data_IF_788499308793
#
_entry.id   IF_788499308793
#
_cell.length_a   1.000
_cell.length_b   1.000
_cell.length_c   1.000
_cell.angle_alpha   90.00
_cell.angle_beta   90.00
_cell.angle_gamma   90.00
#
_symmetry.space_group_name_H-M   'P 1'
#
loop_
_entity.id
_entity.type
_entity.pdbx_description
1 polymer ?
#
# COMPACT_ATOMS: atom_id res chain seq x y z
N UNK A 1 9.93 2.38 22.02
CA UNK A 1 11.77 3.21 21.78
C UNK A 1 11.68 4.17 20.92
N UNK A 2 12.37 4.75 21.78
CA UNK A 2 13.11 5.92 20.60
C UNK A 2 13.94 5.41 19.80
N UNK A 3 14.47 5.80 18.80
CA UNK A 3 13.88 6.84 17.95
C UNK A 3 12.06 7.07 16.96
N UNK A 4 11.66 5.63 17.27
CA UNK A 4 10.79 5.13 16.27
C UNK A 4 9.17 5.34 17.06
N UNK A 5 8.80 6.06 18.06
CA UNK A 5 7.56 6.59 18.60
C UNK A 5 6.26 5.61 18.65
N UNK A 6 6.33 4.83 18.25
CA UNK A 6 4.93 3.33 18.25
C UNK A 6 4.29 3.78 16.92
N UNK A 7 4.98 4.33 15.82
CA UNK A 7 4.94 4.12 14.28
C UNK A 7 5.27 2.35 14.13
N UNK A 8 4.33 1.49 13.06
CA UNK A 8 5.08 0.58 12.94
C UNK A 8 6.21 0.59 11.54
N UNK A 9 7.60 -0.32 11.84
CA UNK A 9 8.70 0.28 11.08
C UNK A 9 8.11 0.00 9.78
N UNK A 10 7.69 1.55 8.68
CA UNK A 10 7.35 1.81 7.69
C UNK A 10 7.98 1.27 6.57
N UNK A 11 7.33 0.41 5.67
CA UNK A 11 7.97 -0.28 4.38
C UNK A 11 9.02 -0.68 4.09
N UNK A 12 10.11 -0.61 4.97
CA UNK A 12 11.64 -0.72 4.55
C UNK A 12 11.70 -2.28 4.42
N UNK A 13 10.95 -3.15 5.86
CA UNK A 13 11.34 -4.56 5.96
C UNK A 13 9.92 -5.07 5.15
N UNK A 14 8.96 -4.55 4.56
CA UNK A 14 8.09 -5.10 3.42
C UNK A 14 8.29 -4.64 2.39
N UNK A 15 9.16 -3.74 1.89
CA UNK A 15 9.19 -3.50 0.64
C UNK A 15 10.19 -5.05 -0.21
N UNK A 16 9.04 -5.56 -1.06
CA UNK A 16 9.75 -6.57 -1.86
C UNK A 16 10.70 -6.28 -3.64
N UNK A 17 11.08 -5.16 -3.10
CA UNK A 17 12.22 -4.18 -3.40
C UNK A 17 13.40 -4.02 -3.02
N UNK A 18 14.39 -5.10 -3.31
CA UNK A 18 15.77 -5.00 -2.27
C UNK A 18 16.55 -3.65 -2.69
N UNK A 19 16.55 -3.51 -4.04
CA UNK A 19 17.03 -2.64 -4.18
C UNK A 19 17.21 -1.22 -3.82
N UNK A 20 15.59 -0.63 -3.24
CA UNK A 20 15.17 0.29 -2.89
C UNK A 20 15.71 0.43 -1.63
N UNK A 21 15.62 -0.74 -0.57
CA UNK A 21 16.21 -0.95 0.39
C UNK A 21 17.53 -0.70 0.65
N UNK A 22 18.31 -1.29 -0.23
CA UNK A 22 20.06 -0.83 0.20
C UNK A 22 20.39 0.56 -0.69
N UNK A 23 19.53 0.62 -1.12
CA UNK A 23 20.10 2.41 -1.89
C UNK A 23 19.65 3.94 -0.58
N UNK A 24 18.56 2.99 0.22
CA UNK A 24 18.25 3.70 1.39
C UNK A 24 19.32 3.95 2.46
N UNK A 25 19.73 2.69 2.59
CA UNK A 25 20.57 2.05 3.66
C UNK A 25 22.05 2.70 3.33
N UNK A 26 22.26 2.60 1.86
CA UNK A 26 23.92 3.38 1.37
C UNK A 26 23.58 4.85 1.70
N UNK A 27 22.83 5.50 1.58
CA UNK A 27 22.29 7.11 1.90
C UNK A 27 22.74 7.17 3.60
N UNK A 28 21.74 6.33 4.03
CA UNK A 28 22.21 6.47 5.64
C UNK A 28 23.61 6.46 5.75
N UNK A 29 24.09 5.67 5.26
CA UNK A 29 25.83 5.22 5.75
C UNK A 29 26.56 6.21 5.21
N UNK A 30 26.11 7.13 3.97
CA UNK A 30 27.04 7.88 3.42
C UNK A 30 26.85 9.33 4.30
N UNK A 31 26.03 9.25 5.20
CA UNK A 31 25.17 10.69 5.49
C UNK A 31 25.99 10.36 7.06
N UNK A 32 25.92 9.50 7.45
CA UNK A 32 26.94 9.41 8.79
C UNK A 32 28.24 8.89 8.74
N UNK A 33 28.77 8.97 7.49
CA UNK A 33 30.70 8.63 7.21
C UNK A 33 30.45 9.47 6.01
N UNK A 34 30.82 10.99 6.23
CA UNK A 34 31.05 11.93 5.20
C UNK A 34 32.27 11.57 4.45
N UNK A 35 33.41 11.13 5.27
CA UNK A 35 34.56 10.74 4.07
C UNK A 35 35.16 8.81 4.29
N UNK A 36 35.83 8.93 3.18
CA UNK A 36 36.13 7.59 3.34
C UNK A 36 35.12 6.59 3.13
N UNK A 37 35.00 5.34 3.16
CA UNK A 37 34.26 4.47 2.84
C UNK A 37 33.01 4.94 3.77
N UNK A 38 31.83 5.31 2.82
CA UNK A 38 31.69 4.02 1.53
C UNK A 38 31.60 5.53 0.77
N UNK A 39 31.70 6.11 0.67
CA UNK A 39 32.08 7.97 -0.38
C UNK A 39 33.18 7.69 -1.36
N UNK A 40 33.23 6.67 -1.52
CA UNK A 40 34.56 6.15 -2.97
C UNK A 40 32.78 5.62 -3.85
N UNK A 41 33.98 6.16 -4.84
CA UNK A 41 33.18 5.73 -7.02
C UNK A 41 33.00 4.24 -6.77
N UNK A 42 32.06 3.92 -6.95
CA UNK A 42 31.31 2.31 -7.43
C UNK A 42 31.14 1.77 -6.16
N UNK A 43 30.74 2.28 -4.83
CA UNK A 43 30.21 1.63 -4.40
C UNK A 43 28.43 1.03 -4.16
N UNK A 44 27.86 2.03 -4.89
CA UNK A 44 26.57 1.68 -5.84
C UNK A 44 26.45 1.49 -6.93
N UNK A 45 27.98 0.69 -7.86
CA UNK A 45 27.49 0.37 -9.35
C UNK A 45 26.72 -0.81 -9.07
N UNK A 46 26.62 -1.78 -8.12
CA UNK A 46 25.70 -2.78 -8.16
C UNK A 46 24.54 -2.62 -8.23
N UNK A 47 23.71 -1.15 -7.26
CA UNK A 47 22.62 -1.09 -7.05
C UNK A 47 22.05 -0.21 -8.59
N UNK A 48 23.10 0.18 -9.15
CA UNK A 48 22.69 1.14 -10.57
C UNK A 48 22.84 0.03 -11.53
N UNK A 49 23.12 -1.07 -11.43
CA UNK A 49 23.37 -2.54 -12.45
C UNK A 49 21.74 -2.74 -12.13
N UNK A 50 21.66 -3.45 -11.24
CA UNK A 50 19.68 -3.78 -10.91
C UNK A 50 19.05 -3.03 -11.05
N UNK A 51 19.10 -1.54 -11.07
CA UNK A 51 17.86 -0.97 -11.16
C UNK A 51 17.96 -0.45 -12.84
N UNK A 52 19.16 -0.40 -14.04
CA UNK A 52 19.18 -0.14 -14.89
C UNK A 52 19.78 -1.86 -15.90
N UNK A 53 18.91 -2.11 -16.79
CA UNK A 53 19.04 -2.99 -17.97
C UNK A 53 20.05 -2.84 -18.40
N UNK A 54 19.96 -1.54 -19.27
CA UNK A 54 21.17 -1.16 -20.18
C UNK A 54 22.53 -1.35 -19.06
N UNK A 55 22.94 -1.25 -17.93
CA UNK A 55 23.89 -1.88 -17.47
C UNK A 55 24.13 -3.23 -16.97
N UNK A 56 23.28 -4.30 -17.62
CA UNK A 56 23.52 -5.57 -17.11
C UNK A 56 24.98 -6.24 -18.13
N UNK A 57 25.50 -7.18 -17.99
CA UNK A 57 26.49 -7.81 -18.94
C UNK A 57 25.36 -8.01 -19.86
N UNK A 58 25.91 -8.03 -20.78
CA UNK A 58 25.24 -8.10 -22.11
C UNK A 58 24.42 -9.94 -22.39
N UNK A 59 25.38 -10.89 -21.79
CA UNK A 59 24.33 -11.89 -21.69
C UNK A 59 23.63 -12.43 -20.65
N UNK A 60 23.10 -11.57 -19.77
CA UNK A 60 22.02 -11.51 -18.40
C UNK A 60 20.79 -10.88 -18.94
N UNK A 61 19.65 -12.18 -18.84
CA UNK A 61 18.83 -11.76 -19.50
C UNK A 61 17.67 -11.98 -18.25
N UNK A 62 17.14 -11.14 -17.43
CA UNK A 62 16.06 -11.69 -16.73
C UNK A 62 14.66 -11.50 -16.79
N UNK A 63 14.62 -13.31 -16.94
CA UNK A 63 12.57 -13.64 -17.28
C UNK A 63 11.98 -14.58 -16.30
N UNK A 64 12.13 -14.27 -14.97
CA UNK A 64 12.02 -15.39 -14.16
C UNK A 64 10.80 -16.15 -14.40
N UNK A 65 9.58 -15.79 -15.22
CA UNK A 65 8.46 -16.12 -15.55
C UNK A 65 8.59 -16.77 -17.25
N UNK A 66 9.60 -16.62 -17.67
CA UNK A 66 10.18 -17.51 -18.71
C UNK A 66 9.05 -17.22 -20.17
N UNK A 67 8.18 -16.25 -19.88
CA UNK A 67 6.85 -15.27 -21.20
C UNK A 67 7.64 -14.80 -22.52
N UNK A 68 8.69 -14.62 -22.14
CA UNK A 68 9.57 -13.62 -23.07
C UNK A 68 9.84 -12.21 -22.61
N UNK A 69 8.80 -11.88 -22.07
CA UNK A 69 8.86 -10.33 -21.48
C UNK A 69 10.23 -9.74 -20.11
N UNK A 70 11.25 -10.03 -20.77
CA UNK A 70 12.69 -9.51 -19.51
C UNK A 70 12.08 -8.16 -18.73
N UNK A 71 12.24 -8.26 -17.26
CA UNK A 71 12.15 -7.34 -16.31
C UNK A 71 12.79 -5.97 -16.89
N UNK A 72 12.15 -5.06 -16.94
CA UNK A 72 12.77 -3.40 -17.12
C UNK A 72 13.69 -3.20 -16.27
N UNK A 73 13.79 -3.71 -14.87
CA UNK A 73 14.66 -3.16 -13.82
C UNK A 73 14.23 -4.90 -12.35
N UNK A 74 15.14 -4.82 -11.81
CA UNK A 74 15.12 -5.66 -10.22
C UNK A 74 14.70 -4.89 -9.62
N UNK A 75 14.73 -3.34 -9.43
CA UNK A 75 14.09 -2.43 -8.24
C UNK A 75 14.69 -1.20 -8.36
N UNK A 76 13.85 -0.14 -7.59
CA UNK A 76 14.21 0.99 -7.68
C UNK A 76 15.33 1.55 -6.81
N UNK A 77 16.46 2.34 -7.76
CA UNK A 77 17.45 2.86 -7.52
C UNK A 77 17.32 4.37 -6.83
N UNK A 78 16.63 4.41 -5.31
CA UNK A 78 16.03 5.42 -5.28
C UNK A 78 17.15 6.18 -4.17
N UNK A 79 17.50 7.88 -4.41
CA UNK A 79 18.02 8.43 -3.07
C UNK A 79 17.57 9.58 -2.85
N UNK A 80 17.99 10.32 -1.56
CA UNK A 80 17.86 12.00 -1.13
C UNK A 80 18.46 12.53 -1.88
N UNK A 81 17.78 13.97 -1.88
CA UNK A 81 18.09 15.04 -2.61
C UNK A 81 19.90 15.59 -1.94
N UNK A 82 20.21 15.13 -0.85
CA UNK A 82 21.23 15.53 -0.11
C UNK A 82 21.15 15.02 1.42
N UNK A 83 21.78 15.16 1.71
CA UNK A 83 22.29 14.61 3.53
C UNK A 83 21.55 15.28 4.21
N UNK A 84 21.46 16.26 4.43
CA UNK A 84 20.01 17.34 5.49
C UNK A 84 18.83 17.39 4.98
N UNK A 85 18.54 17.74 3.61
CA UNK A 85 17.12 17.88 3.28
C UNK A 85 16.61 16.51 3.25
N UNK A 86 16.93 15.59 3.23
CA UNK A 86 16.84 13.74 3.08
C UNK A 86 15.33 13.63 2.30
N UNK A 87 14.95 14.60 1.33
CA UNK A 87 14.08 14.28 0.05
C UNK A 87 13.98 13.69 -0.88
N UNK A 88 13.14 12.75 -0.70
CA UNK A 88 12.90 11.93 -1.61
C UNK A 88 12.17 12.39 -2.94
N UNK A 89 12.87 12.03 -4.15
CA UNK A 89 12.26 12.37 -5.62
C UNK A 89 10.30 12.91 -5.24
N UNK A 90 9.59 12.26 -4.94
CA UNK A 90 7.96 12.83 -4.39
C UNK A 90 7.83 14.17 -3.52
N UNK A 91 9.39 14.30 -2.96
CA UNK A 91 8.94 15.34 -1.58
C UNK A 91 10.04 16.43 -2.92
N UNK A 92 10.31 16.42 -3.65
CA UNK A 92 11.09 17.42 -4.90
C UNK A 92 10.04 18.39 -5.21
N UNK A 93 8.88 17.69 -5.82
CA UNK A 93 8.07 18.38 -6.29
C UNK A 93 8.23 18.41 -8.16
N UNK A 94 6.89 18.91 -8.71
CA UNK A 94 7.29 18.08 -10.46
C UNK A 94 8.07 18.44 -11.33
N UNK A 95 8.82 17.71 -11.84
CA UNK A 95 9.45 17.81 -12.60
C UNK A 95 10.75 17.57 -11.94
N UNK A 96 11.70 17.40 -10.70
CA UNK A 96 12.88 17.00 -9.93
C UNK A 96 12.99 15.85 -9.65
N UNK A 97 11.50 14.77 -9.72
CA UNK A 97 11.89 13.45 -9.46
C UNK A 97 10.90 12.53 -10.30
N UNK A 98 10.55 11.30 -10.07
CA UNK A 98 9.77 10.22 -9.80
C UNK A 98 8.30 11.13 -9.55
N UNK A 99 7.73 11.46 -10.59
CA UNK A 99 6.36 11.71 -10.75
C UNK A 99 5.49 10.72 -10.79
N UNK A 100 4.23 10.46 -10.08
CA UNK A 100 3.31 9.51 -10.51
C UNK A 100 1.89 10.40 -10.71
N UNK A 101 2.09 10.14 -12.29
CA UNK A 101 1.21 10.71 -13.14
C UNK A 101 -0.10 10.11 -12.93
N UNK A 102 -1.03 10.41 -12.10
CA UNK A 102 -2.54 10.17 -11.95
C UNK A 102 -2.58 10.17 -13.48
N UNK A 103 -3.17 9.03 -13.94
CA UNK A 103 -3.77 8.70 -15.71
C UNK A 103 -5.17 9.12 -14.93
N UNK A 104 -5.45 10.31 -14.97
CA UNK A 104 -6.96 10.65 -14.88
C UNK A 104 -7.87 10.12 -16.30
N UNK A 105 -8.01 8.96 -16.61
CA UNK A 105 -8.93 8.58 -17.57
C UNK A 105 -9.53 10.36 -17.76
N UNK A 106 -9.99 10.83 -18.49
CA UNK A 106 -10.99 12.14 -18.92
C UNK A 106 -12.05 12.18 -18.93
N UNK A 107 -12.65 11.37 -18.20
CA UNK A 107 -13.83 11.08 -17.98
C UNK A 107 -14.91 12.94 -18.03
N UNK A 108 -14.71 13.48 -19.09
CA UNK A 108 -15.60 14.82 -18.65
C UNK A 108 -16.49 14.89 -18.45
N UNK A 109 -16.82 15.61 -17.04
CA UNK A 109 -17.69 15.45 -16.23
C UNK A 109 -17.92 17.01 -16.71
N UNK A 110 -18.93 16.98 -17.24
CA UNK A 110 -20.08 18.04 -17.24
C UNK A 110 -21.13 17.78 -15.79
N UNK A 111 -21.30 19.29 -15.15
CA UNK A 111 -22.18 19.10 -13.92
C UNK A 111 -23.51 19.09 -14.29
N UNK A 112 -23.69 18.14 -14.40
CA UNK A 112 -24.80 17.57 -14.15
C UNK A 112 -25.61 16.74 -13.02
N UNK A 113 -26.54 17.05 -11.90
CA UNK A 113 -26.43 16.03 -10.58
C UNK A 113 -26.66 14.64 -10.72
N UNK A 114 -25.87 14.24 -11.51
CA UNK A 114 -26.25 12.66 -11.35
C UNK A 114 -25.59 11.77 -10.23
N UNK A 115 -26.51 11.56 -9.71
CA UNK A 115 -26.34 11.24 -8.23
C UNK A 115 -25.14 10.21 -8.48
N UNK A 116 -23.55 9.72 -8.45
CA UNK A 116 -22.95 8.48 -8.70
C UNK A 116 -23.00 7.68 -7.99
N UNK A 117 -23.98 6.83 -8.71
CA UNK A 117 -23.95 5.41 -8.59
C UNK A 117 -23.14 4.61 -8.65
N UNK A 118 -22.73 3.56 -7.74
CA UNK A 118 -21.71 2.35 -7.84
C UNK A 118 -21.73 1.60 -8.91
N UNK A 119 -20.36 1.41 -10.13
CA UNK A 119 -20.77 0.35 -10.85
C UNK A 119 -20.71 -0.75 -10.72
N UNK A 120 -20.32 -1.46 -9.60
CA UNK A 120 -19.85 -2.54 -8.97
C UNK A 120 -19.94 -2.30 -7.14
N UNK A 121 -20.48 -3.71 -6.97
CA UNK A 121 -20.13 -3.95 -5.26
C UNK A 121 -18.72 -3.84 -4.99
N UNK A 122 -17.94 -3.53 -4.10
CA UNK A 122 -16.95 -3.21 -3.45
C UNK A 122 -16.59 -3.35 -1.82
N UNK A 123 -15.52 -4.20 -1.28
CA UNK A 123 -15.33 -3.62 -0.22
C UNK A 123 -14.02 -2.81 -0.08
N UNK A 124 -13.62 -1.84 0.71
CA UNK A 124 -13.14 -1.42 0.67
C UNK A 124 -11.84 -2.12 2.13
N UNK A 125 -10.13 -1.89 2.15
CA UNK A 125 -9.45 -1.83 3.51
C UNK A 125 -9.81 -0.98 4.43
N UNK A 126 -10.56 -1.62 5.40
CA UNK A 126 -10.82 -0.75 6.82
C UNK A 126 -8.97 0.32 7.21
N UNK A 127 -9.89 1.49 7.77
CA UNK A 127 -8.38 2.50 7.78
C UNK A 127 -9.19 3.12 9.45
N UNK A 128 -8.33 3.00 10.20
CA UNK A 128 -7.44 2.90 10.23
C UNK A 128 -6.26 1.34 9.96
N UNK A 129 -5.77 0.49 9.41
CA UNK A 129 -5.09 -0.97 10.49
C UNK A 129 -4.24 -1.57 9.99
N UNK A 130 -3.11 -1.34 11.16
CA UNK A 130 -3.69 -1.95 12.37
C UNK A 130 -4.25 -1.04 12.71
N UNK A 131 -5.46 -0.83 14.01
CA UNK A 131 -5.97 0.02 14.69
C UNK A 131 -6.50 -0.39 16.10
N UNK A 132 -6.92 0.80 16.87
CA UNK A 132 -6.72 0.74 18.78
C UNK A 132 -8.18 2.19 18.89
N UNK A 133 -9.63 2.05 19.91
CA UNK A 133 -10.11 0.61 19.70
C UNK A 133 -11.30 1.18 18.09
N UNK A 134 -11.21 1.88 17.17
CA UNK A 134 -12.01 1.83 16.09
C UNK A 134 -11.12 1.75 14.72
N UNK A 135 -12.38 0.99 14.10
CA UNK A 135 -11.43 1.71 12.38
C UNK A 135 -12.77 1.83 11.52
N UNK A 136 -13.08 2.35 10.57
CA UNK A 136 -13.53 2.47 9.44
C UNK A 136 -13.70 1.71 8.53
N UNK A 137 -14.55 1.16 8.10
CA UNK A 137 -15.17 -0.03 7.28
C UNK A 137 -15.69 1.26 5.85
N UNK A 138 -15.13 1.13 4.82
CA UNK A 138 -15.86 1.48 3.75
C UNK A 138 -16.25 0.39 2.87
N UNK A 139 -17.33 0.20 2.07
CA UNK A 139 -17.90 -0.59 1.11
C UNK A 139 -19.55 0.37 -0.58
N UNK A 140 -19.00 -0.62 -1.11
CA UNK A 140 -19.83 0.10 -2.24
C UNK A 140 -20.81 -0.98 -2.37
N UNK A 141 -22.61 -0.88 -2.56
CA UNK A 141 -23.31 -1.62 -3.41
C UNK A 141 -23.82 -1.06 -4.31
N UNK A 142 -23.85 -1.93 -5.47
CA UNK A 142 -24.16 -1.47 -6.96
C UNK A 142 -26.02 -1.53 -7.10
N UNK A 143 -26.71 -1.97 -6.59
CA UNK A 143 -27.92 -2.39 -6.39
C UNK A 143 -28.59 -2.94 -5.28
N UNK A 144 -29.79 -2.75 -5.13
CA UNK A 144 -30.30 -3.19 -4.05
C UNK A 144 -30.43 -4.35 -3.14
N UNK A 145 -29.96 -4.52 -2.29
CA UNK A 145 -29.42 -6.03 -1.77
C UNK A 145 -29.65 -5.63 -0.11
N UNK A 146 -29.54 -7.22 0.47
CA UNK A 146 -29.56 -7.57 1.53
C UNK A 146 -27.98 -7.82 2.01
N UNK A 147 -27.86 -6.54 3.41
CA UNK A 147 -26.37 -6.32 3.12
C UNK A 147 -26.01 -6.93 4.84
N UNK A 148 -24.85 -7.91 5.01
CA UNK A 148 -24.88 -8.25 5.78
C UNK A 148 -22.73 -7.87 6.10
N UNK A 149 -22.56 -7.04 6.74
CA UNK A 149 -21.16 -7.27 6.99
C UNK A 149 -20.37 -7.39 8.56
N UNK A 150 -20.21 -8.65 8.40
CA UNK A 150 -20.14 -9.96 9.87
C UNK A 150 -18.21 -9.56 10.00
N UNK A 151 -18.14 -9.74 11.50
CA UNK A 151 -16.61 -10.05 11.89
C UNK A 151 -16.53 -11.49 11.65
N UNK A 152 -15.43 -11.91 11.70
CA UNK A 152 -14.73 -13.46 12.00
C UNK A 152 -13.19 -13.07 12.94
N UNK A 153 -13.21 -14.10 13.49
CA UNK A 153 -11.89 -14.49 14.55
C UNK A 153 -10.67 -15.53 13.35
N UNK A 154 -9.65 -15.87 13.76
CA UNK A 154 -9.15 -16.90 12.66
C UNK A 154 -9.74 -18.37 12.59
N UNK A 155 -10.72 -18.62 13.91
CA UNK A 155 -10.88 -19.77 13.78
C UNK A 155 -12.89 -20.09 12.87
N UNK A 156 -12.77 -18.90 12.36
CA UNK A 156 -14.12 -18.58 11.48
C UNK A 156 -14.99 -18.29 12.46
N UNK A 157 -15.11 -17.75 14.07
CA UNK A 157 -16.19 -17.80 14.85
C UNK A 157 -16.71 -16.22 14.71
N UNK A 158 -18.00 -16.05 14.57
CA UNK A 158 -18.19 -15.26 14.31
C UNK A 158 -18.01 -14.18 16.00
N UNK A 159 -17.84 -12.80 15.33
CA UNK A 159 -17.52 -12.24 16.51
C UNK A 159 -18.54 -11.19 16.66
N UNK A 160 -18.72 -10.21 15.57
CA UNK A 160 -19.61 -9.26 15.72
C UNK A 160 -20.13 -9.41 14.31
N UNK A 161 -21.41 -8.75 14.25
CA UNK A 161 -22.52 -8.18 13.14
C UNK A 161 -22.34 -6.66 13.02
N UNK A 162 -21.72 -6.01 12.32
CA UNK A 162 -21.81 -4.99 12.09
C UNK A 162 -22.78 -4.35 11.19
N UNK A 163 -23.02 -4.95 10.37
CA UNK A 163 -24.22 -4.20 9.83
C UNK A 163 -25.21 -5.59 9.14
N UNK A 164 -26.46 -5.23 9.36
CA UNK A 164 -27.36 -6.44 9.22
C UNK A 164 -28.87 -5.97 8.38
N UNK A 165 -28.69 -5.33 7.24
CA UNK A 165 -30.25 -4.88 6.66
C UNK A 165 -30.00 -4.57 4.83
N UNK A 166 -31.36 -4.61 4.51
CA UNK A 166 -31.20 -3.99 3.15
C UNK A 166 -30.84 -2.53 2.81
N UNK A 167 -30.33 -2.44 1.71
CA UNK A 167 -29.83 -1.42 1.60
C UNK A 167 -29.80 -1.01 -0.14
N UNK A 168 -30.10 0.42 -0.58
CA UNK A 168 -30.19 0.49 -1.55
C UNK A 168 -29.02 0.76 -2.45
N UNK A 169 -28.43 0.94 -3.97
CA UNK A 169 -27.41 1.12 -4.32
C UNK A 169 -26.92 2.71 -3.46
N UNK A 170 -25.48 2.67 -3.55
CA UNK A 170 -24.50 3.54 -2.62
C UNK A 170 -23.26 2.93 -2.13
N UNK A 171 -22.89 4.24 -1.65
CA UNK A 171 -21.75 4.01 -1.12
C UNK A 171 -21.98 4.38 0.74
N UNK A 172 -20.96 3.34 1.06
CA UNK A 172 -21.65 3.25 2.52
C UNK A 172 -20.12 3.22 3.43
N UNK A 173 -20.26 3.69 4.54
CA UNK A 173 -19.16 4.04 6.07
C UNK A 173 -19.61 3.29 7.07
N UNK A 174 -19.14 2.71 7.48
CA UNK A 174 -19.51 1.93 8.63
C UNK A 174 -18.34 2.26 10.08
N UNK A 175 -18.54 2.04 11.16
CA UNK A 175 -17.37 2.37 12.53
C UNK A 175 -17.57 1.07 13.04
N UNK A 176 -16.38 0.44 13.30
CA UNK A 176 -16.40 -1.03 13.79
C UNK A 176 -15.58 -0.73 15.14
N UNK A 177 -16.01 -0.87 16.21
CA UNK A 177 -15.58 -0.39 17.61
C UNK A 177 -15.13 -1.78 18.08
N UNK A 178 -13.56 -2.51 18.20
CA UNK A 178 -13.47 -3.40 18.87
C UNK A 178 -12.78 -3.43 20.30
N UNK A 179 -13.24 -2.81 21.11
CA UNK A 179 -12.88 -2.44 22.43
C UNK A 179 -12.45 -3.75 23.16
N UNK A 180 -14.04 -4.36 23.30
CA UNK A 180 -14.22 -5.40 23.66
C UNK A 180 -13.29 -7.15 23.18
N UNK A 181 -12.58 -6.61 22.10
CA UNK A 181 -11.99 -7.71 21.20
C UNK A 181 -10.94 -7.93 21.31
N UNK A 182 -9.89 -9.14 21.96
CA UNK A 182 -8.67 -8.85 21.98
C UNK A 182 -7.50 -8.53 20.88
N UNK A 183 -6.35 -8.04 21.23
CA UNK A 183 -6.09 -7.49 20.04
C UNK A 183 -5.58 -8.81 19.30
N UNK A 184 -5.59 -8.69 17.76
CA UNK A 184 -4.84 -9.94 16.92
C UNK A 184 -5.49 -9.64 15.57
N UNK A 185 -5.31 -10.82 14.75
CA UNK A 185 -5.87 -11.01 13.82
C UNK A 185 -7.13 -11.16 13.15
N UNK A 186 -8.09 -10.64 12.76
CA UNK A 186 -9.69 -10.64 12.38
C UNK A 186 -9.89 -10.67 10.87
N UNK A 187 -11.10 -11.33 10.46
CA UNK A 187 -11.43 -11.32 8.97
C UNK A 187 -12.70 -10.42 8.93
N UNK A 188 -13.56 -9.52 7.93
CA UNK A 188 -14.53 -9.17 8.27
C UNK A 188 -14.94 -9.61 6.36
N UNK A 189 -16.06 -9.97 6.24
CA UNK A 189 -16.81 -10.51 4.84
C UNK A 189 -17.92 -9.05 4.55
N UNK A 190 -18.17 -9.07 3.52
CA UNK A 190 -19.14 -8.32 2.91
C UNK A 190 -19.91 -9.49 2.23
N UNK A 191 -21.29 -9.18 2.52
CA UNK A 191 -22.40 -10.05 1.67
C UNK A 191 -23.48 -9.02 1.22
N UNK A 192 -23.41 -8.90 0.14
CA UNK A 192 -24.98 -8.53 -0.78
C UNK A 192 -25.21 -9.24 -1.83
N UNK A 193 -26.45 -10.18 -2.03
CA UNK A 193 -26.88 -11.14 -2.56
C UNK A 193 -25.91 -12.14 -2.93
N UNK A 194 -25.34 -12.14 -4.24
CA UNK A 194 -24.40 -13.27 -4.54
C UNK A 194 -22.74 -12.66 -4.19
N UNK A 195 -22.72 -11.36 -4.27
CA UNK A 195 -21.38 -11.12 -3.63
C UNK A 195 -21.03 -10.63 -2.32
N UNK A 196 -19.56 -11.54 -2.36
CA UNK A 196 -18.97 -12.12 -1.31
C UNK A 196 -17.95 -11.59 -0.93
N UNK A 197 -17.35 -10.62 -0.32
CA UNK A 197 -15.61 -10.20 -0.26
C UNK A 197 -15.23 -9.91 0.92
N UNK A 198 -14.33 -10.55 1.50
CA UNK A 198 -13.62 -10.95 2.89
C UNK A 198 -12.11 -10.09 2.50
N UNK A 199 -11.86 -9.46 3.94
CA UNK A 199 -10.66 -8.76 4.28
C UNK A 199 -10.02 -8.87 5.70
N UNK A 200 -8.82 -8.87 5.41
CA UNK A 200 -8.42 -9.17 7.12
C UNK A 200 -8.04 -7.52 7.54
N UNK A 201 -8.00 -7.85 9.12
CA UNK A 201 -7.69 -6.18 9.94
C UNK A 201 -7.28 -6.98 10.98
N UNK A 202 -6.89 -5.99 11.65
CA UNK A 202 -5.66 -6.59 12.97
C UNK A 202 -5.88 -5.36 14.08
N UNK A 203 -5.95 -5.51 14.95
CA UNK A 203 -6.44 -5.28 16.57
C UNK A 203 -5.56 -5.00 17.20
N UNK A 204 -5.44 -3.59 17.38
CA UNK A 204 -4.56 -3.52 18.59
C UNK A 204 -4.60 -3.14 19.93
N UNK A 205 -4.18 -3.12 21.00
CA UNK A 205 -4.34 -2.58 22.51
C UNK A 205 -3.00 -2.05 22.71
#
# INVERSE_FOLDING_TARGET
MPPFNTDYPSSVFVSQDQVALESVCLDFLRGMYPTGNPQMDGVDDYLRQAADPTKWPADVVYDPENDGTPLKSLGIHEHWNNVSDKKYSKELGIGNGIDFIKLTKNTTTSVANNVVRPTDFRLEQNYPNPFNPTTKITYAIQSSANVSLTVYDLLGKQIATVVNKKQESGNYSVYFDASNVPSGVYYYELRAGNFIETKKMIVLK
#
